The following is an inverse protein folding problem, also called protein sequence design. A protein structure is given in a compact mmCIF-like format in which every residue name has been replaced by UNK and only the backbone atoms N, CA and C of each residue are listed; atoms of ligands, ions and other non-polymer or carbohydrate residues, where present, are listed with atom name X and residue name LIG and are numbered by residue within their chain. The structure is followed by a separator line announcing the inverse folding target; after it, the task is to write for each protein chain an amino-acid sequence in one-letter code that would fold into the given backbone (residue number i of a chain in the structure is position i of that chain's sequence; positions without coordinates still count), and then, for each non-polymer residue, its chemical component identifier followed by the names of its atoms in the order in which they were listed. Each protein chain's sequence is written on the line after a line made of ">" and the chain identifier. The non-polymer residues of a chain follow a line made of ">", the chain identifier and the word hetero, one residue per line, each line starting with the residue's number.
data_IF_324258244381
#
_entry.id   IF_324258244381
#
_cell.length_a   1.000
_cell.length_b   1.000
_cell.length_c   1.000
_cell.angle_alpha   90.00
_cell.angle_beta   90.00
_cell.angle_gamma   90.00
#
_symmetry.space_group_name_H-M   'P 1'
#
loop_
_entity.id
_entity.type
_entity.pdbx_description
1 polymer ?
#
# COMPACT_ATOMS: atom_id res chain seq x y z
N UNK A 1 2.31 -34.18 49.72
CA UNK A 1 2.88 -33.50 48.38
C UNK A 1 1.72 -33.05 47.35
N UNK A 2 1.59 -31.40 47.29
CA UNK A 2 0.86 -30.69 46.05
C UNK A 2 1.32 -31.25 44.94
N UNK A 3 -0.21 -31.43 44.23
CA UNK A 3 -0.05 -31.95 43.06
C UNK A 3 0.10 -30.58 42.28
N UNK A 4 1.44 -31.01 41.38
CA UNK A 4 1.78 -30.27 40.34
C UNK A 4 0.40 -29.62 39.12
N UNK A 5 0.36 -28.71 39.28
CA UNK A 5 -0.94 -28.01 37.84
C UNK A 5 -0.14 -28.21 36.69
N UNK A 6 -0.45 -29.41 36.24
CA UNK A 6 0.18 -29.59 34.58
C UNK A 6 -0.95 -28.66 33.68
N UNK A 7 -0.64 -27.74 33.03
CA UNK A 7 -1.64 -27.11 32.29
C UNK A 7 -1.48 -27.90 30.66
N UNK A 8 -3.19 -27.60 30.95
CA UNK A 8 -3.64 -28.50 29.54
C UNK A 8 -2.91 -27.75 28.33
N UNK A 9 -2.10 -28.91 27.61
CA UNK A 9 -1.20 -28.44 26.02
C UNK A 9 -2.85 -27.37 25.47
N UNK A 10 -3.04 -26.48 25.09
CA UNK A 10 -3.01 -25.25 24.09
C UNK A 10 -3.38 -25.99 22.87
N UNK A 11 -4.18 -26.99 22.96
CA UNK A 11 -4.24 -27.15 21.47
C UNK A 11 -4.27 -26.10 20.51
N UNK A 12 -3.08 -25.85 19.46
CA UNK A 12 -3.35 -25.42 18.60
C UNK A 12 -3.99 -25.67 17.61
N UNK A 13 -5.71 -24.45 18.08
CA UNK A 13 -6.48 -24.16 16.59
C UNK A 13 -5.53 -23.77 15.33
N UNK A 14 -5.32 -24.53 14.49
CA UNK A 14 -5.09 -24.65 13.16
C UNK A 14 -5.78 -23.20 12.86
N UNK A 15 -6.01 -21.77 12.81
CA UNK A 15 -6.85 -21.14 12.37
C UNK A 15 -6.61 -21.00 11.14
N UNK A 16 -6.81 -21.88 9.88
CA UNK A 16 -6.98 -21.95 8.62
C UNK A 16 -8.27 -21.25 8.28
N UNK A 17 -8.45 -19.97 8.98
CA UNK A 17 -9.04 -19.07 7.66
C UNK A 17 -9.49 -19.68 6.70
N UNK A 18 -10.80 -20.18 6.99
CA UNK A 18 -11.69 -20.94 5.71
C UNK A 18 -12.09 -19.67 4.89
N UNK A 19 -10.89 -19.67 4.23
CA UNK A 19 -10.90 -18.18 3.17
C UNK A 19 -12.50 -18.71 1.85
N UNK A 20 -12.26 -20.04 1.64
CA UNK A 20 -13.39 -20.83 1.11
C UNK A 20 -14.72 -20.40 1.18
N UNK A 21 -15.13 -20.54 2.24
CA UNK A 21 -16.31 -19.75 2.62
C UNK A 21 -16.27 -17.99 2.56
N UNK A 22 -15.33 -17.07 2.20
CA UNK A 22 -15.85 -15.65 1.81
C UNK A 22 -15.62 -16.09 -0.39
N UNK A 23 -16.92 -16.24 -0.48
CA UNK A 23 -17.42 -15.98 -2.09
C UNK A 23 -16.48 -15.38 -3.11
N UNK A 24 -15.03 -14.90 -2.72
CA UNK A 24 -14.26 -13.74 -3.39
C UNK A 24 -12.92 -14.14 -3.58
N UNK A 25 -12.70 -15.35 -3.10
CA UNK A 25 -10.91 -15.94 -3.06
C UNK A 25 -10.76 -16.45 -4.73
N UNK A 26 -11.55 -16.59 -5.23
CA UNK A 26 -11.67 -16.92 -6.99
C UNK A 26 -10.98 -15.83 -7.85
N UNK A 27 -11.46 -14.63 -7.20
CA UNK A 27 -11.08 -13.55 -8.10
C UNK A 27 -9.57 -12.91 -7.78
N UNK A 28 -8.81 -13.05 -7.23
CA UNK A 28 -7.77 -12.47 -6.49
C UNK A 28 -6.89 -13.74 -6.77
N UNK A 29 -6.56 -14.85 -7.06
CA UNK A 29 -5.66 -15.88 -7.38
C UNK A 29 -4.71 -15.48 -8.56
N UNK A 30 -4.07 -13.91 -8.69
CA UNK A 30 -3.43 -13.95 -9.65
C UNK A 30 -2.03 -13.79 -9.58
N UNK A 31 -1.33 -14.68 -10.67
CA UNK A 31 -0.03 -14.77 -9.93
C UNK A 31 0.46 -13.49 -9.76
N UNK A 32 1.44 -13.68 -8.53
CA UNK A 32 1.78 -12.23 -8.12
C UNK A 32 3.02 -11.29 -9.05
N UNK A 33 2.32 -10.18 -9.89
CA UNK A 33 3.65 -9.37 -10.75
C UNK A 33 3.73 -8.40 -9.71
N UNK A 34 4.61 -7.77 -10.06
CA UNK A 34 5.31 -6.38 -9.49
C UNK A 34 4.66 -5.39 -9.13
N UNK A 35 3.32 -5.16 -9.88
CA UNK A 35 2.45 -4.36 -10.18
C UNK A 35 1.13 -4.70 -9.46
N UNK A 36 1.02 -5.98 -8.31
CA UNK A 36 0.03 -6.56 -7.62
C UNK A 36 -0.52 -5.27 -6.52
N UNK A 37 -1.83 -4.70 -6.70
CA UNK A 37 -2.21 -3.59 -5.93
C UNK A 37 -2.68 -4.55 -4.81
N UNK A 38 -3.93 -5.55 -5.20
CA UNK A 38 -4.32 -6.49 -4.13
C UNK A 38 -3.70 -8.11 -4.10
N UNK A 39 -3.08 -8.58 -3.23
CA UNK A 39 -3.12 -10.03 -3.69
C UNK A 39 -3.41 -10.97 -1.91
N UNK A 40 -4.24 -11.70 -2.45
CA UNK A 40 -4.70 -12.66 -0.99
C UNK A 40 -3.80 -13.78 -1.07
N UNK A 41 -2.99 -14.64 0.14
CA UNK A 41 -2.07 -14.85 0.48
C UNK A 41 -1.00 -15.74 -0.50
N UNK A 42 -0.46 -14.30 -0.79
CA UNK A 42 0.49 -14.77 -2.23
C UNK A 42 1.44 -16.03 -0.68
N UNK A 43 1.55 -17.27 -1.91
CA UNK A 43 2.13 -18.32 -0.95
C UNK A 43 3.85 -18.50 -0.88
N UNK A 44 4.31 -17.13 -1.98
CA UNK A 44 5.80 -17.21 -2.00
C UNK A 44 6.52 -16.11 -1.51
N UNK A 45 5.90 -15.41 -0.72
CA UNK A 45 6.00 -13.32 -0.51
C UNK A 45 6.89 -13.64 0.79
N UNK A 46 7.89 -13.95 1.41
CA UNK A 46 8.68 -13.74 2.38
C UNK A 46 9.11 -11.76 2.78
N UNK A 47 8.67 -11.20 3.70
CA UNK A 47 9.25 -9.93 4.21
C UNK A 47 10.56 -10.05 5.27
N UNK A 48 11.72 -9.30 5.62
CA UNK A 48 13.05 -9.48 5.98
C UNK A 48 12.63 -9.48 7.22
N UNK A 49 11.65 -8.88 8.17
CA UNK A 49 11.16 -9.03 9.54
C UNK A 49 10.05 -10.00 9.76
N UNK A 50 9.71 -10.82 8.74
CA UNK A 50 8.26 -12.11 8.84
C UNK A 50 9.06 -13.00 10.12
N UNK A 51 8.32 -13.12 11.21
CA UNK A 51 8.52 -14.32 12.25
C UNK A 51 8.32 -15.80 11.76
N UNK A 52 8.87 -16.88 12.12
CA UNK A 52 9.23 -17.92 11.49
C UNK A 52 7.90 -18.73 11.45
N UNK A 53 6.76 -18.56 11.46
CA UNK A 53 5.29 -18.93 11.67
C UNK A 53 4.17 -17.92 11.22
N UNK A 54 4.77 -16.83 11.09
CA UNK A 54 3.99 -15.62 10.74
C UNK A 54 3.20 -15.90 9.12
N UNK A 55 2.19 -16.00 8.88
CA UNK A 55 1.44 -15.84 7.68
C UNK A 55 0.91 -14.68 7.13
N UNK A 56 1.09 -14.05 5.77
CA UNK A 56 0.57 -13.08 5.14
C UNK A 56 -0.20 -13.79 4.52
N UNK A 57 -1.74 -13.12 5.13
CA UNK A 57 -3.03 -12.65 4.66
C UNK A 57 -3.05 -12.13 3.53
N UNK A 58 -2.92 -10.94 3.41
CA UNK A 58 -3.50 -9.78 2.54
C UNK A 58 -1.92 -8.82 2.43
N UNK A 59 -1.73 -8.89 0.83
CA UNK A 59 -1.09 -7.82 0.65
C UNK A 59 -1.45 -6.66 -0.51
N UNK A 60 -1.33 -5.60 0.35
CA UNK A 60 -2.32 -4.11 -1.08
C UNK A 60 -0.82 -2.91 -0.74
N UNK A 61 -1.50 -2.71 -2.08
CA UNK A 61 -0.74 -1.26 -2.44
C UNK A 61 -1.62 -0.38 -3.04
N UNK A 62 -1.24 0.49 -3.15
CA UNK A 62 -1.77 2.28 -3.60
C UNK A 62 -2.37 1.89 -5.29
N UNK A 63 -3.44 1.63 -5.65
CA UNK A 63 -4.25 1.73 -6.89
C UNK A 63 -3.07 2.69 -7.94
N UNK A 64 -3.46 2.19 -9.40
CA UNK A 64 -2.47 2.38 -10.26
C UNK A 64 -2.66 4.08 -10.34
N UNK A 65 -3.91 3.91 -10.47
CA UNK A 65 -4.58 5.62 -11.21
C UNK A 65 -3.95 6.55 -10.26
N UNK A 66 -4.23 6.40 -8.89
CA UNK A 66 -3.63 7.30 -8.24
C UNK A 66 -2.08 8.12 -8.78
N UNK A 67 -1.46 7.09 -9.48
CA UNK A 67 -0.38 7.94 -10.43
C UNK A 67 -0.87 9.15 -11.34
N UNK A 68 -1.87 8.86 -11.75
CA UNK A 68 -2.48 9.51 -12.94
C UNK A 68 -1.85 11.08 -12.96
N UNK A 69 -2.39 11.68 -11.39
CA UNK A 69 -1.90 13.26 -11.47
C UNK A 69 -0.45 13.05 -11.74
N UNK A 70 0.05 12.69 -10.91
CA UNK A 70 1.60 13.69 -11.16
C UNK A 70 2.13 13.06 -12.86
N UNK A 71 1.58 11.96 -13.46
CA UNK A 71 1.58 11.56 -14.82
C UNK A 71 1.63 12.80 -15.57
N UNK A 72 0.07 13.33 -15.34
CA UNK A 72 -0.14 14.41 -16.33
C UNK A 72 0.42 15.64 -15.87
N UNK A 73 1.35 15.90 -14.36
CA UNK A 73 2.08 17.11 -14.44
C UNK A 73 3.43 16.94 -15.16
N UNK A 74 4.28 15.67 -15.05
CA UNK A 74 5.57 15.40 -15.65
C UNK A 74 5.08 15.66 -17.35
N UNK A 75 3.92 15.11 -17.66
CA UNK A 75 3.78 15.22 -19.39
C UNK A 75 3.75 16.64 -19.69
N UNK A 76 2.82 17.76 -18.90
CA UNK A 76 2.79 19.02 -19.55
C UNK A 76 4.33 19.53 -19.18
N UNK A 77 4.86 19.56 -18.17
CA UNK A 77 6.72 20.05 -17.75
C UNK A 77 7.30 19.57 -19.08
N UNK A 78 7.37 18.05 -19.50
CA UNK A 78 7.57 17.30 -20.97
C UNK A 78 7.69 18.65 -22.11
N UNK A 79 6.58 18.42 -22.25
CA UNK A 79 5.96 19.67 -23.01
C UNK A 79 6.66 21.20 -23.39
N UNK A 80 7.53 21.54 -21.87
CA UNK A 80 7.34 22.81 -21.78
C UNK A 80 8.52 23.24 -22.96
N UNK A 81 9.91 22.83 -23.07
CA UNK A 81 10.74 22.77 -24.27
C UNK A 81 10.15 22.96 -25.18
N UNK A 82 9.45 21.92 -25.92
CA UNK A 82 8.42 22.34 -26.90
C UNK A 82 7.87 23.78 -27.46
N UNK A 83 7.33 23.90 -26.55
CA UNK A 83 6.38 25.02 -26.56
C UNK A 83 7.72 26.46 -26.42
N UNK A 84 8.16 26.74 -25.62
CA UNK A 84 9.23 27.58 -25.53
C UNK A 84 10.39 27.98 -26.72
N UNK A 85 10.54 26.81 -27.43
CA UNK A 85 10.92 27.03 -28.98
C UNK A 85 10.10 27.64 -30.19
N UNK A 86 9.18 27.04 -30.12
CA UNK A 86 8.06 27.40 -30.55
C UNK A 86 7.70 28.71 -30.37
N UNK A 87 7.19 29.37 -29.27
CA UNK A 87 7.12 30.99 -29.23
C UNK A 87 8.50 31.79 -28.95
N UNK A 88 9.72 31.45 -28.37
CA UNK A 88 10.78 32.29 -28.12
C UNK A 88 11.83 31.98 -29.04
N UNK A 89 12.21 33.02 -29.44
CA UNK A 89 13.77 32.74 -30.30
C UNK A 89 15.20 32.97 -29.23
N UNK A 90 15.37 31.37 -29.06
CA UNK A 90 16.98 31.51 -28.62
C UNK A 90 17.92 31.16 -29.81
N UNK A 91 18.05 32.20 -30.70
CA UNK A 91 19.02 32.29 -31.96
C UNK A 91 20.10 32.44 -31.29
N UNK A 92 20.05 33.75 -30.33
CA UNK A 92 21.06 34.49 -30.30
C UNK A 92 22.10 33.36 -28.96
N UNK A 93 21.56 32.25 -28.36
CA UNK A 93 22.27 31.26 -27.79
C UNK A 93 22.96 30.12 -28.07
N UNK A 94 23.95 30.02 -28.07
CA UNK A 94 24.87 28.75 -28.59
C UNK A 94 24.21 27.60 -28.18
N UNK A 95 24.39 26.71 -29.38
CA UNK A 95 23.38 25.57 -29.73
C UNK A 95 23.58 24.79 -28.26
N UNK A 96 24.78 24.58 -28.10
CA UNK A 96 25.59 23.78 -26.74
C UNK A 96 25.04 23.90 -25.46
N UNK A 97 24.59 25.12 -25.39
CA UNK A 97 23.51 25.83 -23.72
C UNK A 97 22.47 25.59 -24.09
N UNK A 98 21.89 26.03 -25.43
CA UNK A 98 20.57 25.14 -25.67
C UNK A 98 19.89 23.16 -25.49
N UNK A 99 20.76 22.70 -25.97
CA UNK A 99 21.05 21.69 -25.77
C UNK A 99 21.51 20.85 -24.43
N UNK A 100 22.18 22.06 -23.55
CA UNK A 100 22.80 21.33 -21.81
C UNK A 100 20.99 21.72 -21.30
N UNK A 101 20.63 23.14 -22.26
CA UNK A 101 19.06 23.68 -21.14
C UNK A 101 18.08 22.62 -21.04
N UNK A 102 17.86 21.78 -22.51
CA UNK A 102 17.05 20.74 -22.57
C UNK A 102 17.43 19.39 -22.05
N UNK A 103 18.24 19.12 -21.66
CA UNK A 103 18.94 17.84 -21.15
C UNK A 103 18.47 17.92 -19.96
N UNK A 104 19.39 19.52 -19.25
CA UNK A 104 19.02 19.39 -17.51
C UNK A 104 17.61 19.52 -17.68
N UNK A 105 16.60 20.23 -18.01
CA UNK A 105 15.00 20.30 -17.60
C UNK A 105 14.68 18.94 -17.96
N UNK A 106 15.00 18.14 -18.60
CA UNK A 106 14.36 16.66 -18.95
C UNK A 106 14.68 15.61 -17.48
N UNK A 107 16.10 16.22 -17.35
CA UNK A 107 16.77 15.84 -15.87
C UNK A 107 15.78 15.70 -14.75
N UNK A 108 15.62 17.22 -15.00
CA UNK A 108 14.42 17.60 -13.55
C UNK A 108 13.33 16.81 -13.46
N UNK A 109 12.39 16.95 -14.75
CA UNK A 109 11.29 16.24 -14.95
C UNK A 109 11.23 14.46 -14.48
N UNK A 110 12.27 13.92 -15.07
CA UNK A 110 12.36 12.37 -14.80
C UNK A 110 12.78 12.13 -13.62
N UNK A 111 13.93 13.08 -12.81
CA UNK A 111 13.55 13.06 -11.29
C UNK A 111 12.79 13.40 -10.71
N UNK A 112 11.53 14.14 -10.95
CA UNK A 112 10.58 14.20 -10.61
C UNK A 112 9.30 13.25 -10.54
N UNK A 113 9.33 12.65 -11.38
CA UNK A 113 8.51 11.58 -12.01
C UNK A 113 8.99 9.89 -11.09
N UNK A 114 10.38 9.94 -11.14
CA UNK A 114 10.76 9.08 -10.20
C UNK A 114 11.18 9.23 -9.37
N UNK A 115 10.81 9.73 -8.07
CA UNK A 115 10.83 10.36 -6.88
C UNK A 115 9.19 9.70 -6.82
N UNK A 116 8.06 10.45 -7.32
CA UNK A 116 6.61 9.89 -7.25
C UNK A 116 6.43 8.90 -7.61
N UNK A 117 6.98 8.09 -8.69
CA UNK A 117 7.06 6.45 -9.25
C UNK A 117 7.26 5.47 -7.93
N UNK A 118 8.54 6.34 -7.35
CA UNK A 118 8.97 5.23 -5.76
C UNK A 118 8.55 5.68 -4.98
N UNK A 119 8.08 6.39 -4.01
CA UNK A 119 7.05 6.73 -3.22
C UNK A 119 5.90 6.18 -3.78
N UNK A 120 5.39 6.22 -4.84
CA UNK A 120 3.95 5.00 -4.48
C UNK A 120 4.35 3.13 -4.79
N UNK A 121 5.45 3.14 -5.60
CA UNK A 121 6.22 1.73 -5.21
C UNK A 121 6.89 0.95 -4.30
N UNK A 122 7.25 1.70 -2.83
CA UNK A 122 7.35 1.51 -2.30
C UNK A 122 6.90 1.54 -0.56
N UNK A 123 5.37 2.44 -0.91
CA UNK A 123 4.33 2.40 -0.34
C UNK A 123 3.78 0.97 -0.10
N UNK A 124 3.67 0.77 0.74
CA UNK A 124 3.02 -1.33 0.72
C UNK A 124 2.51 -1.43 1.92
N UNK A 125 0.98 -2.70 2.09
CA UNK A 125 0.58 -2.27 3.30
C UNK A 125 0.66 -4.01 3.73
N UNK A 126 0.77 -4.44 4.18
CA UNK A 126 0.67 -6.09 4.55
C UNK A 126 -0.10 -6.22 5.83
N UNK A 127 -0.85 -7.60 5.93
CA UNK A 127 -1.49 -8.18 7.04
C UNK A 127 -2.00 -9.07 6.67
N UNK A 128 -0.88 -10.15 8.49
CA UNK A 128 -0.67 -11.46 8.49
C UNK A 128 -1.88 -11.64 9.42
N UNK A 129 -1.31 -12.55 10.04
CA UNK A 129 -2.63 -13.20 10.75
C UNK A 129 -2.03 -13.19 12.50
N UNK A 130 -1.51 -12.27 12.58
CA UNK A 130 -0.87 -11.85 14.10
C UNK A 130 -0.71 -10.33 13.78
N UNK A 131 -0.50 -9.35 13.09
CA UNK A 131 -0.32 -7.85 13.09
C UNK A 131 -0.62 -7.55 11.74
N UNK A 132 -0.97 -6.13 11.61
CA UNK A 132 -0.70 -4.98 10.50
C UNK A 132 0.36 -4.77 10.51
N UNK A 133 0.91 -4.58 9.10
CA UNK A 133 2.11 -3.36 8.85
C UNK A 133 1.55 -2.57 7.96
N UNK A 134 1.98 -1.74 7.84
CA UNK A 134 2.01 -0.01 7.32
C UNK A 134 3.59 0.11 7.08
N UNK A 135 3.85 1.01 5.57
CA UNK A 135 5.15 0.68 5.66
C UNK A 135 5.39 2.15 4.47
N UNK A 136 5.55 3.10 4.72
CA UNK A 136 5.15 4.59 3.80
C UNK A 136 6.92 4.95 3.92
N UNK A 137 6.86 5.52 2.60
CA UNK A 137 8.10 6.14 2.26
C UNK A 137 7.75 7.58 1.74
N UNK A 138 7.44 8.55 2.68
CA UNK A 138 7.24 9.99 2.23
C UNK A 138 8.22 10.91 1.81
N UNK A 139 9.14 10.33 1.69
CA UNK A 139 10.54 10.48 0.69
C UNK A 139 11.65 9.32 0.50
N UNK A 140 12.52 9.74 -0.24
CA UNK A 140 13.17 8.32 -0.69
C UNK A 140 14.17 8.37 0.05
N UNK A 141 14.64 9.26 1.20
CA UNK A 141 15.43 8.88 2.23
C UNK A 141 14.82 8.77 3.58
N UNK A 142 13.65 8.88 3.86
CA UNK A 142 12.65 8.59 4.97
C UNK A 142 11.83 7.43 4.96
N UNK A 143 11.99 6.29 5.73
CA UNK A 143 10.81 5.30 5.86
C UNK A 143 9.82 5.33 7.12
N UNK A 144 8.72 5.45 7.28
CA UNK A 144 7.93 4.81 8.14
C UNK A 144 7.84 3.71 8.30
N UNK A 145 7.92 3.33 9.16
CA UNK A 145 7.08 1.88 9.49
C UNK A 145 6.39 1.58 10.65
N UNK A 146 4.63 1.42 10.58
CA UNK A 146 3.46 1.54 11.68
C UNK A 146 3.17 -0.48 11.56
N UNK A 147 3.28 -0.38 12.99
CA UNK A 147 2.78 -2.12 13.30
C UNK A 147 1.55 -2.16 14.31
N UNK A 148 0.76 -2.43 13.84
CA UNK A 148 -0.51 -2.80 14.97
C UNK A 148 -0.53 -4.12 15.07
N UNK A 149 -0.57 -5.03 15.91
CA UNK A 149 -1.06 -6.77 16.79
C UNK A 149 -2.19 -6.78 16.37
N UNK A 150 -2.94 -7.32 15.29
CA UNK A 150 -4.82 -7.53 15.52
C UNK A 150 -5.63 -7.54 16.63
N UNK A 151 -4.88 -7.69 17.63
CA UNK A 151 -5.36 -7.70 19.22
C UNK A 151 -5.36 -6.37 19.73
N UNK A 152 -4.65 -5.70 18.87
CA UNK A 152 -5.12 -4.11 19.22
C UNK A 152 -5.42 -3.22 18.37
N UNK A 153 -6.14 -3.81 17.68
CA UNK A 153 -7.35 -3.02 16.68
C UNK A 153 -8.65 -3.12 17.63
N UNK A 154 -9.32 -1.97 17.08
CA UNK A 154 -10.57 -1.45 17.91
C UNK A 154 -11.60 -1.73 16.92
N UNK A 155 -11.53 -1.03 15.60
CA UNK A 155 -12.29 -0.70 14.34
C UNK A 155 -11.59 -0.30 13.46
N UNK A 156 -12.16 -0.72 12.30
CA UNK A 156 -11.33 -1.05 10.67
C UNK A 156 -12.97 -0.26 9.66
N UNK A 157 -12.67 0.47 9.38
CA UNK A 157 -13.73 1.23 8.70
C UNK A 157 -13.30 1.36 7.31
N UNK A 158 -13.97 1.53 6.36
CA UNK A 158 -13.84 1.66 4.58
C UNK A 158 -14.17 2.94 4.46
N UNK A 159 -13.70 4.00 3.97
CA UNK A 159 -13.84 5.41 3.35
C UNK A 159 -13.65 5.34 1.28
N UNK A 160 -14.43 5.44 0.88
CA UNK A 160 -14.57 5.72 -0.58
C UNK A 160 -15.05 7.14 -1.38
N UNK A 161 -14.37 8.14 -1.30
CA UNK A 161 -14.55 9.37 -1.65
C UNK A 161 -14.77 10.25 -2.94
N UNK A 162 -15.83 10.40 -3.13
CA UNK A 162 -15.72 10.96 -4.35
C UNK A 162 -16.02 10.07 -6.37
N UNK A 163 -17.16 10.93 -6.92
CA UNK A 163 -17.19 9.83 -8.26
C UNK A 163 -16.09 9.14 -8.76
N UNK A 164 -15.16 9.56 -9.19
CA UNK A 164 -13.64 8.37 -9.43
C UNK A 164 -13.45 7.66 -9.07
N UNK A 165 -13.26 7.54 -7.53
CA UNK A 165 -13.00 6.60 -6.73
C UNK A 165 -14.01 5.87 -6.50
N UNK A 166 -15.15 6.15 -6.41
CA UNK A 166 -16.42 5.03 -6.42
C UNK A 166 -16.31 4.48 -7.35
N UNK A 167 -16.17 4.72 -9.29
CA UNK A 167 -16.47 4.12 -10.15
C UNK A 167 -15.16 3.17 -10.37
N UNK A 168 -14.05 3.30 -9.91
CA UNK A 168 -12.81 2.56 -10.20
C UNK A 168 -12.53 2.14 -8.80
N UNK A 169 -13.51 2.13 -8.07
CA UNK A 169 -13.72 1.08 -6.41
C UNK A 169 -12.06 1.18 -5.71
N UNK A 170 -11.56 1.95 -6.07
CA UNK A 170 -10.66 2.27 -4.45
C UNK A 170 -10.97 3.56 -3.60
N UNK A 171 -10.27 3.05 -2.34
CA UNK A 171 -10.35 4.04 -1.26
C UNK A 171 -9.40 4.10 -0.40
N UNK A 172 -10.30 4.45 0.91
CA UNK A 172 -9.24 4.52 2.23
C UNK A 172 -9.65 3.40 2.94
N UNK A 173 -8.74 2.46 4.15
CA UNK A 173 -9.21 1.72 5.13
C UNK A 173 -8.36 2.26 6.02
N UNK A 174 -9.04 2.80 7.29
CA UNK A 174 -9.31 3.42 8.54
C UNK A 174 -8.84 2.56 9.81
N UNK A 175 -8.06 2.07 10.06
CA UNK A 175 -7.88 0.76 11.27
C UNK A 175 -7.47 1.67 12.40
N UNK A 176 -8.44 2.00 13.52
CA UNK A 176 -8.35 2.35 14.84
C UNK A 176 -7.97 1.23 15.76
N UNK A 177 -6.49 1.95 16.68
CA UNK A 177 -5.90 1.02 17.64
C UNK A 177 -6.44 1.52 18.98
N UNK A 178 -6.20 0.39 19.72
CA UNK A 178 -6.65 0.46 21.18
C UNK A 178 -5.68 1.56 22.08
N UNK A 179 -6.13 2.55 22.36
CA UNK A 179 -4.95 3.39 23.41
C UNK A 179 -4.24 4.87 22.63
N UNK A 180 -2.77 4.67 22.72
CA UNK A 180 -2.19 5.67 22.60
C UNK A 180 -1.49 5.41 20.97
N UNK A 181 -1.50 4.27 20.48
CA UNK A 181 -1.13 3.69 19.17
C UNK A 181 -1.37 4.87 18.03
N UNK A 182 -0.69 5.14 17.35
CA UNK A 182 -1.03 6.03 16.25
C UNK A 182 -1.88 4.91 15.18
N UNK A 183 -2.64 5.80 14.63
CA UNK A 183 -4.05 5.49 13.43
C UNK A 183 -3.26 4.96 12.62
N UNK A 184 -3.91 4.12 11.94
CA UNK A 184 -2.98 3.14 10.96
C UNK A 184 -4.00 3.43 9.37
N UNK A 185 -3.63 3.88 8.43
CA UNK A 185 -4.32 4.52 6.75
C UNK A 185 -3.78 3.67 5.75
N UNK A 186 -4.47 2.48 5.37
CA UNK A 186 -4.15 2.08 4.11
C UNK A 186 -4.74 3.18 3.42
N UNK A 187 -3.83 3.93 2.43
CA UNK A 187 -4.34 5.01 1.24
C UNK A 187 -4.34 4.72 0.24
N UNK A 188 -5.60 4.39 -0.45
CA UNK A 188 -6.06 4.49 -1.76
C UNK A 188 -5.84 3.67 -2.30
N UNK A 189 -6.03 1.87 -1.47
CA UNK A 189 -5.82 0.81 -2.10
C UNK A 189 -7.70 0.50 -2.95
N UNK A 190 -7.21 -0.35 -3.89
CA UNK A 190 -8.34 -1.16 -4.40
C UNK A 190 -9.18 -2.07 -3.66
N UNK A 191 -10.42 -2.27 -3.64
CA UNK A 191 -11.33 -2.51 -2.77
C UNK A 191 -11.22 -2.44 -1.30
N UNK A 192 -11.40 -1.39 -1.00
CA UNK A 192 -10.93 -0.86 0.85
C UNK A 192 -12.48 -1.71 1.53
N UNK A 193 -13.29 -2.03 0.97
CA UNK A 193 -14.38 -2.70 1.78
C UNK A 193 -14.14 -3.98 2.08
N UNK A 194 -13.47 -4.76 1.13
CA UNK A 194 -13.17 -6.04 1.02
C UNK A 194 -12.03 -5.87 1.96
N UNK A 195 -11.12 -5.26 1.55
CA UNK A 195 -9.83 -5.15 2.87
C UNK A 195 -10.56 -4.86 4.43
N UNK A 196 -11.22 -4.14 4.26
CA UNK A 196 -11.64 -4.20 6.18
C UNK A 196 -12.90 -5.26 6.39
N UNK A 197 -13.57 -5.75 5.39
CA UNK A 197 -14.14 -7.14 5.69
C UNK A 197 -12.98 -8.31 6.12
N UNK A 198 -11.86 -8.84 5.57
CA UNK A 198 -10.81 -10.00 5.44
C UNK A 198 -10.13 -9.21 7.06
N UNK A 199 -9.92 -8.10 7.24
CA UNK A 199 -9.48 -7.49 8.40
C UNK A 199 -9.94 -7.58 9.78
N UNK A 200 -11.77 -7.51 9.69
CA UNK A 200 -12.51 -7.44 10.79
C UNK A 200 -12.44 -9.21 10.93
N UNK A 201 -12.38 -9.59 9.91
CA UNK A 201 -12.76 -11.45 10.31
C UNK A 201 -11.79 -12.43 11.01
N UNK A 202 -10.52 -11.45 10.87
CA UNK A 202 -9.16 -11.71 11.43
C UNK A 202 -8.98 -11.27 13.25
N UNK A 203 -10.01 -10.05 13.61
CA UNK A 203 -9.69 -9.68 14.65
C UNK A 203 -10.41 -10.70 15.81
N UNK A 204 -9.98 -11.21 16.54
CA UNK A 204 -10.40 -11.93 17.95
C UNK A 204 -11.86 -11.93 18.74
N UNK A 205 -13.11 -12.71 18.57
CA UNK A 205 -14.36 -12.47 18.78
C UNK A 205 -14.71 -11.71 20.45
N UNK A 206 -13.47 -11.27 21.44
CA UNK A 206 -13.37 -11.00 22.44
C UNK A 206 -13.95 -9.30 22.70
N UNK A 207 -13.75 -8.47 21.39
CA UNK A 207 -14.22 -6.94 21.61
C UNK A 207 -15.47 -6.41 20.67
N UNK A 208 -16.17 -7.35 19.93
CA UNK A 208 -17.16 -6.70 19.33
C UNK A 208 -18.37 -6.29 20.45
N UNK A 209 -18.06 -5.47 21.31
CA UNK A 209 -19.68 -4.85 21.95
C UNK A 209 -19.59 -3.29 21.17
#
# INVERSE_FOLDING_TARGET
>A
MPDIFVRPNKKEKNFEVDLDNVHLTHFFKKPFSFLTAFAVQPRNLHYEDQEKEEKMVLFLRRHFFTNMGWIVIAFCLALVPIFAFSFFSFKSIPLSYRFLGIVGWYMIVFAYAFERFLSWFFNINIVTDQRIIDINFPSILYKDISECRLENIEDVSSKIGGFARSFLNYGDVLIQTAGALPEINFESIPFPDKAAEIINDLIPPGRKE
#
